data_IF_164897489100
#
_entry.id   IF_164897489100
#
_cell.length_a   1.000
_cell.length_b   1.000
_cell.length_c   1.000
_cell.angle_alpha   90.00
_cell.angle_beta   90.00
_cell.angle_gamma   90.00
#
_symmetry.space_group_name_H-M   'P 1'
#
loop_
_entity.id
_entity.type
_entity.pdbx_description
1 polymer ?
#
# COMPACT_ATOMS: atom_id res chain seq x y z
N UNK A 1 3.34 -8.87 -23.25
CA UNK A 1 2.17 -8.81 -22.62
C UNK A 1 2.37 -8.45 -21.23
N UNK A 2 1.38 -7.11 -21.64
CA UNK A 2 1.59 -5.92 -20.02
C UNK A 2 1.09 -6.92 -19.21
N UNK A 3 1.08 -7.88 -18.30
CA UNK A 3 0.32 -7.73 -17.38
C UNK A 3 1.03 -7.05 -16.37
N UNK A 4 0.39 -6.32 -15.47
CA UNK A 4 0.57 -5.60 -14.08
C UNK A 4 0.84 -6.70 -13.32
N UNK A 5 1.32 -6.34 -12.54
CA UNK A 5 1.09 -7.44 -10.92
C UNK A 5 0.68 -6.67 -10.18
N UNK A 6 -0.92 -7.67 -9.57
CA UNK A 6 -1.89 -6.99 -8.75
C UNK A 6 -1.30 -8.04 -7.11
N UNK A 7 -1.65 -6.95 -6.20
CA UNK A 7 -1.14 -7.29 -4.71
C UNK A 7 -2.19 -6.94 -3.92
N UNK A 8 -2.91 -7.66 -3.13
CA UNK A 8 -3.54 -7.42 -1.61
C UNK A 8 -2.27 -6.70 -0.76
N UNK A 9 -3.11 -5.67 -0.31
CA UNK A 9 -2.25 -4.82 1.09
C UNK A 9 -2.81 -4.21 2.01
N UNK A 10 -2.03 -4.70 3.13
CA UNK A 10 -2.75 -4.16 4.49
C UNK A 10 -1.84 -3.18 4.99
N UNK A 11 -2.39 -1.86 5.39
CA UNK A 11 -1.60 -0.74 6.61
C UNK A 11 -1.22 -1.46 7.60
N UNK A 12 0.43 -1.66 7.13
CA UNK A 12 0.80 -1.53 8.91
C UNK A 12 1.41 -0.05 9.15
N UNK A 13 0.81 0.25 10.79
CA UNK A 13 0.37 1.36 11.59
C UNK A 13 2.32 1.32 12.44
N UNK A 14 3.13 2.29 11.98
CA UNK A 14 4.52 2.31 13.05
C UNK A 14 4.41 3.61 13.41
N UNK A 15 4.69 3.71 14.93
CA UNK A 15 5.25 5.01 15.27
C UNK A 15 6.60 5.18 15.12
N UNK A 16 7.20 6.21 14.56
CA UNK A 16 8.16 6.65 13.90
C UNK A 16 8.79 7.37 14.80
N UNK A 17 9.06 7.50 15.91
CA UNK A 17 9.22 7.98 17.57
C UNK A 17 9.53 9.25 18.02
N UNK A 18 8.64 10.12 16.45
CA UNK A 18 8.21 11.30 16.97
C UNK A 18 7.14 11.73 17.00
N UNK A 19 6.26 10.65 17.69
CA UNK A 19 5.06 11.06 18.10
C UNK A 19 3.66 11.23 16.90
N UNK A 20 4.27 11.07 16.15
CA UNK A 20 3.28 10.60 14.43
C UNK A 20 3.63 9.50 14.29
N UNK A 21 1.94 9.07 13.65
CA UNK A 21 1.54 7.76 13.50
C UNK A 21 2.19 7.37 11.43
N UNK A 22 3.01 6.51 11.44
CA UNK A 22 3.02 6.84 9.88
C UNK A 22 3.00 5.40 9.80
N UNK A 23 3.02 5.54 8.43
CA UNK A 23 1.38 4.03 7.41
C UNK A 23 2.58 3.39 6.74
N UNK A 24 2.78 2.12 6.66
CA UNK A 24 3.53 1.56 5.24
C UNK A 24 2.77 0.52 5.12
N UNK A 25 3.04 0.12 3.39
CA UNK A 25 1.52 -0.69 2.84
C UNK A 25 2.75 -2.09 3.15
N UNK A 26 2.35 -3.47 3.12
CA UNK A 26 2.63 -4.57 3.17
C UNK A 26 1.63 -5.59 2.70
N UNK A 27 2.13 -6.81 2.07
CA UNK A 27 1.43 -7.75 1.21
C UNK A 27 0.95 -8.58 2.36
N UNK A 28 -0.40 -8.63 2.12
CA UNK A 28 -1.34 -9.87 3.27
C UNK A 28 -0.32 -10.98 2.70
N UNK A 29 -0.77 -12.13 3.66
CA UNK A 29 -0.03 -13.11 3.75
C UNK A 29 1.16 -13.57 4.16
N UNK A 30 2.23 -12.50 3.28
CA UNK A 30 3.66 -12.70 2.62
C UNK A 30 4.15 -12.13 4.20
N UNK A 31 3.74 -10.74 4.15
CA UNK A 31 4.28 -9.21 5.02
C UNK A 31 5.23 -8.78 4.43
N UNK A 32 5.28 -9.18 2.99
CA UNK A 32 6.93 -8.36 2.77
C UNK A 32 5.93 -7.07 2.07
N UNK A 33 7.49 -6.00 2.08
CA UNK A 33 7.17 -4.59 2.31
C UNK A 33 6.69 -4.36 0.83
N UNK A 34 5.36 -3.46 0.56
CA UNK A 34 5.06 -2.77 -0.69
C UNK A 34 5.43 -1.58 -0.52
N UNK A 35 6.02 -1.09 -1.87
CA UNK A 35 7.13 0.21 -2.40
C UNK A 35 6.86 1.02 -3.35
N UNK A 36 6.02 2.51 -3.79
CA UNK A 36 5.80 2.51 -4.35
C UNK A 36 7.43 3.09 -4.97
N UNK A 37 8.29 2.97 -5.89
CA UNK A 37 9.03 3.78 -5.95
C UNK A 37 9.43 4.73 -7.00
N UNK A 38 9.71 5.71 -7.58
CA UNK A 38 9.32 6.56 -8.54
C UNK A 38 9.55 8.10 -8.62
N UNK A 39 9.75 9.09 -9.27
CA UNK A 39 10.02 10.32 -8.67
C UNK A 39 8.52 10.77 -8.32
N UNK A 40 7.67 10.22 -7.49
CA UNK A 40 6.44 10.72 -7.01
C UNK A 40 6.39 12.49 -6.66
N UNK A 41 5.47 13.05 -7.79
CA UNK A 41 5.46 14.24 -7.68
C UNK A 41 5.09 14.82 -6.44
N UNK A 42 4.69 15.34 -5.52
CA UNK A 42 4.49 16.47 -4.83
C UNK A 42 2.58 16.17 -4.99
N UNK A 43 2.33 16.16 -6.26
CA UNK A 43 0.53 15.92 -6.07
C UNK A 43 0.43 14.26 -6.05
N UNK A 44 1.39 13.20 -6.63
CA UNK A 44 0.90 12.19 -6.50
C UNK A 44 1.11 11.56 -4.86
N UNK A 45 2.05 12.07 -4.07
CA UNK A 45 1.99 11.75 -2.73
C UNK A 45 1.33 12.56 -1.92
N UNK A 46 0.41 13.31 -2.65
CA UNK A 46 -0.71 13.62 -1.54
C UNK A 46 -1.86 13.10 -1.78
N UNK A 47 -2.18 12.62 -3.52
CA UNK A 47 -3.26 11.84 -3.62
C UNK A 47 -3.29 10.81 -2.64
N UNK A 48 -2.15 9.78 -2.97
CA UNK A 48 -1.91 8.63 -1.47
C UNK A 48 -1.71 8.36 -0.39
N UNK A 49 -1.10 9.77 0.09
CA UNK A 49 -1.39 10.47 1.39
C UNK A 49 -3.35 10.36 1.87
N UNK A 50 -3.75 11.28 0.42
CA UNK A 50 -5.17 11.61 1.61
C UNK A 50 -6.02 9.90 1.38
N UNK A 51 -5.96 8.98 0.62
CA UNK A 51 -6.12 7.75 0.49
C UNK A 51 -6.08 7.14 1.70
N UNK A 52 -5.01 7.41 1.65
CA UNK A 52 -3.97 6.39 3.43
C UNK A 52 -4.74 7.09 4.60
N UNK A 53 -5.00 8.46 4.80
CA UNK A 53 -5.69 9.25 5.63
C UNK A 53 -7.18 8.67 5.79
N UNK A 54 -7.73 8.67 4.77
CA UNK A 54 -9.47 8.25 4.18
C UNK A 54 -9.66 6.96 5.09
N UNK A 55 -8.71 5.99 4.59
CA UNK A 55 -9.12 4.63 5.08
C UNK A 55 -8.30 4.51 6.58
N UNK A 56 -7.44 5.01 7.05
CA UNK A 56 -6.62 5.58 8.62
C UNK A 56 -8.33 5.80 8.91
N UNK A 57 -8.69 6.98 8.83
CA UNK A 57 -10.26 7.34 9.37
C UNK A 57 -11.00 6.35 9.58
N UNK A 58 -11.05 5.58 8.70
CA UNK A 58 -12.14 4.04 8.59
C UNK A 58 -11.75 3.15 9.47
N UNK A 59 -10.56 2.93 9.92
CA UNK A 59 -10.30 1.98 10.33
C UNK A 59 -10.94 0.94 12.09
N UNK A 60 -12.55 1.66 12.19
CA UNK A 60 -13.46 1.25 13.45
C UNK A 60 -13.97 0.36 12.04
N UNK A 61 -14.47 0.89 10.93
CA UNK A 61 -15.20 0.03 10.26
C UNK A 61 -14.23 -0.96 9.25
N UNK A 62 -13.14 -0.64 8.81
CA UNK A 62 -12.49 -1.63 8.13
C UNK A 62 -11.16 -2.21 8.85
N UNK A 63 -11.52 -2.64 10.06
CA UNK A 63 -10.56 -3.10 10.93
C UNK A 63 -9.67 -4.17 9.78
N UNK A 64 -9.84 -5.35 8.95
CA UNK A 64 -8.98 -5.67 8.36
C UNK A 64 -7.94 -5.43 7.19
N UNK A 65 -8.24 -3.82 6.53
CA UNK A 65 -7.30 -3.47 6.17
C UNK A 65 -5.74 -3.11 7.24
N UNK A 66 -6.04 -3.66 8.29
CA UNK A 66 -4.61 -2.92 9.11
C UNK A 66 -4.12 -4.31 9.63
N UNK A 67 -4.97 -5.58 8.94
CA UNK A 67 -4.59 -6.69 9.24
C UNK A 67 -3.85 -8.22 8.33
N UNK A 68 -2.64 -8.08 8.58
CA UNK A 68 -1.70 -8.93 7.35
C UNK A 68 -3.03 -10.20 7.21
N UNK A 69 -3.82 -10.69 7.74
CA UNK A 69 -4.42 -12.02 7.50
C UNK A 69 -6.18 -11.66 7.42
N UNK A 70 -6.50 -10.26 7.38
CA UNK A 70 -7.98 -10.01 7.11
C UNK A 70 -8.44 -9.96 5.63
N UNK A 71 -9.51 -10.55 5.71
CA UNK A 71 -9.99 -10.97 4.34
C UNK A 71 -10.69 -10.16 3.61
N UNK A 72 -11.62 -9.56 4.67
CA UNK A 72 -12.35 -9.23 4.16
C UNK A 72 -12.48 -7.75 3.20
N UNK A 73 -11.29 -6.51 4.08
CA UNK A 73 -10.81 -5.52 3.54
C UNK A 73 -9.42 -5.34 2.66
N UNK A 74 -9.01 -5.04 2.17
CA UNK A 74 -7.73 -4.63 1.23
C UNK A 74 -7.42 -3.38 0.69
N UNK A 75 -6.07 -3.33 0.78
CA UNK A 75 -5.58 -1.99 -0.69
C UNK A 75 -5.04 -3.08 -1.83
N UNK A 76 -5.74 -3.11 -2.72
CA UNK A 76 -4.89 -3.58 -4.06
C UNK A 76 -3.92 -2.41 -4.66
N UNK A 77 -3.15 -2.59 -5.22
CA UNK A 77 -2.24 -2.24 -5.89
C UNK A 77 -1.59 -2.88 -7.10
N UNK A 78 -2.10 -2.69 -8.16
CA UNK A 78 -1.88 -3.30 -9.55
C UNK A 78 -1.25 -2.32 -9.92
N UNK A 79 -0.10 -2.75 -11.26
CA UNK A 79 1.17 -2.05 -12.02
C UNK A 79 2.34 -2.67 -12.45
N UNK A 80 3.13 -1.82 -12.77
CA UNK A 80 4.26 -2.79 -12.96
C UNK A 80 5.41 -2.75 -11.80
N UNK A 81 6.27 -3.92 -11.93
CA UNK A 81 7.16 -3.94 -10.68
C UNK A 81 8.29 -4.27 -11.18
N UNK A 82 9.30 -3.34 -10.32
CA UNK A 82 10.83 -3.67 -10.82
C UNK A 82 11.50 -4.44 -9.70
N UNK A 83 10.93 -4.49 -8.81
CA UNK A 83 12.20 -5.21 -7.38
C UNK A 83 10.69 -6.43 -7.00
N UNK A 84 10.82 -7.39 -7.77
CA UNK A 84 10.00 -8.86 -6.82
C UNK A 84 11.06 -9.65 -5.97
N UNK A 85 11.03 -9.15 -4.62
CA UNK A 85 12.00 -10.50 -3.62
C UNK A 85 11.08 -11.17 -2.65
N UNK A 86 11.26 -11.78 -1.67
CA UNK A 86 10.77 -12.52 -0.33
C UNK A 86 10.23 -11.43 0.19
N UNK A 87 11.37 -9.71 0.58
CA UNK A 87 11.14 -9.53 1.75
C UNK A 87 10.72 -7.58 1.68
N UNK A 88 10.80 -7.54 -0.20
CA UNK A 88 9.90 -6.31 -1.14
C UNK A 88 9.53 -6.60 -2.45
N UNK A 89 8.35 -5.86 -2.03
CA UNK A 89 7.76 -5.88 -3.77
C UNK A 89 7.59 -4.66 -3.58
N UNK A 90 8.03 -3.86 -4.98
CA UNK A 90 8.25 -2.49 -5.32
C UNK A 90 7.60 -2.36 -6.88
N UNK A 91 6.80 -1.67 -7.10
CA UNK A 91 6.15 -0.96 -8.13
C UNK A 91 6.92 0.19 -8.72
N UNK A 92 6.64 0.11 -10.32
CA UNK A 92 7.53 1.51 -10.89
C UNK A 92 6.36 2.21 -10.74
N UNK A 93 6.18 3.65 -10.16
CA UNK A 93 5.29 4.53 -10.24
C UNK A 93 5.17 5.07 -11.61
N UNK A 94 4.68 4.60 -13.22
CA UNK A 94 3.54 5.11 -14.22
C UNK A 94 2.25 5.05 -13.91
N UNK A 95 2.00 5.34 -15.47
CA UNK A 95 0.59 5.70 -15.92
C UNK A 95 -0.17 4.16 -15.76
N UNK A 96 0.87 3.06 -15.43
CA UNK A 96 -0.21 1.73 -15.19
C UNK A 96 -0.50 1.29 -13.90
N UNK A 97 0.69 2.41 -12.52
CA UNK A 97 0.10 2.37 -11.60
C UNK A 97 -1.50 2.43 -11.18
N UNK A 98 -2.12 1.42 -10.33
CA UNK A 98 -3.43 2.06 -9.36
C UNK A 98 -3.68 1.46 -8.15
N UNK A 99 -4.33 1.84 -7.32
CA UNK A 99 -4.75 1.43 -5.92
C UNK A 99 -5.94 2.03 -5.53
N UNK A 100 -6.20 0.55 -5.32
CA UNK A 100 -8.06 1.13 -4.73
C UNK A 100 -8.23 0.13 -3.65
N UNK A 101 -9.73 0.38 -2.74
CA UNK A 101 -9.98 -0.40 -1.47
C UNK A 101 -10.85 -1.23 -2.34
N UNK A 102 -10.85 -2.50 -1.71
CA UNK A 102 -12.06 -3.83 -2.23
C UNK A 102 -11.93 -4.06 -1.14
#
# INVERSE_FOLDING_TARGET
MDQGTSTKCYIEEIDNGKGRLSARLREKGTGRRVDLRGVVSVADKRHFTRFMNAVGASKTSVPDVFTKDGDHDCIVISGDVDIDSPDELRFVHNDNISYLFA
#
